data_IF_256739255206
#
_entry.id   IF_256739255206
#
_cell.length_a   1.000
_cell.length_b   1.000
_cell.length_c   1.000
_cell.angle_alpha   90.00
_cell.angle_beta   90.00
_cell.angle_gamma   90.00
#
_symmetry.space_group_name_H-M   'P 1'
#
loop_
_entity.id
_entity.type
_entity.pdbx_description
1 polymer ?
#
# COMPACT_ATOMS: atom_id res chain seq x y z
N UNK A 1 13.63 8.67 16.02
CA UNK A 1 12.41 8.52 15.51
C UNK A 1 12.53 8.08 13.88
N UNK A 2 12.60 6.72 13.46
CA UNK A 2 13.22 6.20 12.11
C UNK A 2 12.62 6.89 10.75
N UNK A 3 13.52 6.81 9.40
CA UNK A 3 13.26 7.59 8.50
C UNK A 3 13.50 6.41 7.28
N UNK A 4 12.76 5.84 6.66
CA UNK A 4 12.96 5.27 5.27
C UNK A 4 12.82 4.96 4.27
N UNK A 5 13.85 5.32 3.84
CA UNK A 5 14.47 5.81 2.14
C UNK A 5 13.32 4.91 1.44
N UNK A 6 12.86 5.68 0.07
CA UNK A 6 12.58 4.22 -1.17
C UNK A 6 12.40 5.30 -2.44
N UNK A 7 12.47 4.62 -3.47
CA UNK A 7 12.09 5.28 -4.72
C UNK A 7 11.49 4.33 -5.99
N UNK A 8 10.97 4.84 -6.85
CA UNK A 8 10.51 4.28 -8.12
C UNK A 8 11.34 3.15 -8.77
N UNK A 9 11.37 2.76 -9.55
CA UNK A 9 12.01 1.48 -9.98
C UNK A 9 13.29 1.79 -11.16
N UNK A 10 13.34 3.37 -11.80
CA UNK A 10 14.18 3.88 -12.53
C UNK A 10 15.14 4.91 -11.43
N UNK A 11 14.25 5.03 -10.22
CA UNK A 11 15.07 6.43 -9.24
C UNK A 11 14.70 7.95 -9.24
N UNK A 12 13.79 8.25 -10.39
CA UNK A 12 13.48 9.19 -10.79
C UNK A 12 12.96 10.17 -9.87
N UNK A 13 11.64 9.12 -8.80
CA UNK A 13 11.04 9.38 -7.84
C UNK A 13 11.48 9.47 -6.41
N UNK A 14 12.05 9.82 -5.89
CA UNK A 14 12.52 9.67 -4.21
C UNK A 14 11.26 10.40 -2.96
N UNK A 15 11.23 9.21 -2.47
CA UNK A 15 10.23 9.31 -1.45
C UNK A 15 10.95 9.01 0.02
N UNK A 16 10.54 9.73 1.15
CA UNK A 16 10.52 8.85 2.71
C UNK A 16 9.28 8.52 3.38
N UNK A 17 9.45 7.81 4.65
CA UNK A 17 8.27 7.90 5.36
C UNK A 17 9.25 7.66 6.73
N UNK A 18 7.93 8.97 7.57
CA UNK A 18 8.60 8.54 8.89
C UNK A 18 7.86 7.99 9.91
N UNK A 19 8.51 7.25 10.74
CA UNK A 19 8.17 6.29 11.69
C UNK A 19 7.71 4.94 11.83
N UNK A 20 6.65 4.72 12.37
CA UNK A 20 5.51 3.42 12.33
C UNK A 20 4.64 3.65 11.59
N UNK A 21 4.47 2.32 10.73
CA UNK A 21 3.02 2.47 9.70
C UNK A 21 1.94 1.95 11.22
N UNK A 22 0.58 2.80 10.73
CA UNK A 22 -0.94 2.13 11.50
C UNK A 22 -0.95 0.90 11.24
N UNK A 23 -0.14 0.14 10.08
CA UNK A 23 -0.52 -1.43 9.85
C UNK A 23 0.03 -1.62 8.64
N UNK A 24 0.59 -2.84 8.52
CA UNK A 24 1.18 -3.80 7.08
C UNK A 24 0.66 -5.00 6.94
N UNK A 25 0.25 -5.45 6.46
CA UNK A 25 -0.24 -6.75 5.24
C UNK A 25 -0.06 -6.89 4.27
N UNK A 26 -0.83 -7.84 3.50
CA UNK A 26 -1.25 -8.31 2.56
C UNK A 26 -2.29 -7.68 1.75
N UNK A 27 -2.73 -7.17 0.34
CA UNK A 27 -4.21 -7.09 0.03
C UNK A 27 -4.49 -7.80 -1.00
N UNK A 28 -5.88 -8.50 -0.99
CA UNK A 28 -5.97 -8.96 -1.95
C UNK A 28 -7.19 -8.60 -3.40
N UNK A 29 -7.40 -7.28 -2.80
CA UNK A 29 -8.76 -7.01 -4.06
C UNK A 29 -8.35 -7.16 -5.33
N UNK A 30 -9.52 -7.30 -6.10
CA UNK A 30 -9.51 -7.45 -7.47
C UNK A 30 -8.96 -6.04 -8.08
N UNK A 31 -8.69 -4.66 -7.59
CA UNK A 31 -8.26 -3.33 -8.44
C UNK A 31 -6.76 -3.44 -7.95
N UNK A 32 -6.39 -3.33 -6.52
CA UNK A 32 -4.75 -4.08 -6.16
C UNK A 32 -4.07 -4.82 -7.41
N UNK A 33 -4.80 -5.70 -7.67
CA UNK A 33 -4.46 -7.27 -8.12
C UNK A 33 -4.13 -6.83 -9.96
N UNK A 34 -5.24 -5.95 -10.15
CA UNK A 34 -5.15 -5.38 -11.38
C UNK A 34 -4.54 -3.90 -11.75
N UNK A 35 -4.24 -3.32 -10.94
CA UNK A 35 -3.36 -1.97 -10.99
C UNK A 35 -2.09 -2.52 -11.18
N UNK A 36 -1.40 -3.65 -10.45
CA UNK A 36 0.12 -3.76 -9.98
C UNK A 36 0.81 -5.14 -10.66
N UNK A 37 -0.76 -5.49 -11.32
CA UNK A 37 -0.48 -6.89 -12.09
C UNK A 37 0.15 -7.95 -11.28
N UNK A 38 -0.21 -8.57 -10.16
CA UNK A 38 0.42 -8.92 -9.37
C UNK A 38 -0.65 -10.04 -8.15
N UNK A 39 -0.60 -11.15 -8.05
CA UNK A 39 -1.87 -11.71 -7.45
C UNK A 39 -1.58 -11.29 -5.80
N UNK A 40 -1.10 -10.52 -5.68
CA UNK A 40 -1.17 -9.96 -4.40
C UNK A 40 -0.25 -8.76 -3.91
N UNK A 41 -0.59 -7.85 -3.21
CA UNK A 41 0.03 -6.41 -2.81
C UNK A 41 0.51 -6.71 -1.18
N UNK A 42 1.86 -6.14 -1.21
CA UNK A 42 2.14 -6.06 0.25
C UNK A 42 2.00 -4.77 0.49
N UNK A 43 1.41 -4.16 1.74
CA UNK A 43 1.07 -2.75 1.30
C UNK A 43 1.41 -2.48 3.11
N UNK A 44 1.57 -0.94 3.47
CA UNK A 44 1.90 -0.36 4.62
C UNK A 44 1.74 0.99 4.53
N UNK A 45 0.67 0.84 5.78
CA UNK A 45 -0.14 2.01 5.57
C UNK A 45 0.27 3.06 6.74
N UNK A 46 0.26 4.32 6.36
CA UNK A 46 1.14 5.39 6.88
C UNK A 46 0.20 6.44 7.48
N UNK A 47 0.30 7.56 8.30
CA UNK A 47 -0.26 8.52 8.29
C UNK A 47 -0.03 9.19 6.98
N UNK A 48 -0.62 10.82 6.46
CA UNK A 48 -0.54 11.06 5.26
C UNK A 48 0.65 11.63 5.54
N UNK A 49 0.93 12.22 6.90
CA UNK A 49 2.23 13.47 7.02
C UNK A 49 3.51 12.46 7.06
N UNK A 50 3.48 11.75 6.89
CA UNK A 50 4.45 10.68 7.48
C UNK A 50 5.12 10.35 5.69
N UNK A 51 4.55 10.84 4.99
CA UNK A 51 4.95 9.85 3.42
C UNK A 51 5.63 11.85 2.80
N UNK A 52 6.76 11.67 2.28
CA UNK A 52 7.18 12.68 1.90
C UNK A 52 8.04 12.43 0.40
N UNK A 53 7.48 12.98 -0.96
CA UNK A 53 8.30 13.18 -1.89
C UNK A 53 9.61 13.95 -1.86
N UNK A 54 10.61 13.61 -1.64
CA UNK A 54 11.82 14.35 -1.35
C UNK A 54 12.70 14.61 -2.81
N UNK A 55 11.83 14.16 -4.17
CA UNK A 55 12.75 14.23 -5.67
C UNK A 55 11.79 13.79 -6.38
N UNK A 56 11.43 14.31 -7.34
CA UNK A 56 11.13 13.98 -8.60
C UNK A 56 9.73 14.35 -8.84
N UNK A 57 9.03 14.85 -7.46
CA UNK A 57 7.81 15.15 -7.67
C UNK A 57 6.98 15.80 -8.96
N UNK A 58 7.40 16.58 -9.88
CA UNK A 58 7.37 16.54 -11.38
C UNK A 58 6.74 15.31 -12.10
N UNK A 59 7.31 14.78 -11.63
CA UNK A 59 7.52 13.05 -12.71
C UNK A 59 6.33 11.83 -12.02
N UNK A 60 6.10 12.86 -11.02
CA UNK A 60 4.75 11.81 -10.05
C UNK A 60 3.13 11.68 -10.76
N UNK A 61 2.83 10.90 -11.55
CA UNK A 61 1.73 11.01 -12.20
C UNK A 61 0.41 9.76 -11.00
N UNK A 62 -0.45 10.32 -11.52
CA UNK A 62 -1.91 10.22 -10.46
C UNK A 62 -2.76 9.80 -11.46
N UNK A 63 -3.53 8.43 -11.02
CA UNK A 63 -4.71 8.09 -11.79
C UNK A 63 -5.64 7.77 -10.47
N UNK A 64 -6.90 8.39 -10.91
CA UNK A 64 -8.36 8.45 -9.85
C UNK A 64 -9.15 7.48 -10.45
N UNK A 65 -9.16 6.70 -10.31
CA UNK A 65 -10.76 5.21 -10.72
C UNK A 65 -11.67 5.69 -9.94
N UNK A 66 -11.22 6.15 -8.72
CA UNK A 66 -12.92 6.52 -8.05
C UNK A 66 -11.95 7.99 -6.83
N UNK A 67 -13.03 8.59 -5.89
CA UNK A 67 -12.41 9.39 -5.54
C UNK A 67 -11.89 9.23 -3.95
N UNK A 68 -11.67 7.98 -3.62
CA UNK A 68 -11.30 7.60 -2.19
C UNK A 68 -10.00 7.10 -2.69
N UNK A 69 -9.37 6.29 -3.79
CA UNK A 69 -7.98 6.10 -3.94
C UNK A 69 -7.31 6.73 -4.99
N UNK A 70 -6.17 7.29 -4.83
CA UNK A 70 -5.46 8.35 -5.87
C UNK A 70 -3.64 7.70 -5.56
N UNK A 71 -4.08 6.99 -7.13
CA UNK A 71 -2.93 5.91 -7.42
C UNK A 71 -1.67 6.82 -7.66
N UNK A 72 -0.27 6.64 -7.43
CA UNK A 72 0.66 7.20 -7.83
C UNK A 72 1.62 6.40 -8.02
N UNK A 73 2.39 7.01 -9.23
CA UNK A 73 3.06 6.08 -9.88
C UNK A 73 4.28 6.56 -10.79
N UNK A 74 5.27 6.25 -11.13
CA UNK A 74 7.10 7.21 -11.94
C UNK A 74 5.91 7.37 -13.25
N UNK A 75 5.78 8.79 -13.92
CA UNK A 75 5.95 8.80 -15.06
C UNK A 75 6.92 8.49 -16.21
N UNK A 76 8.08 8.11 -15.42
CA UNK A 76 9.68 7.99 -16.51
C UNK A 76 9.69 6.48 -16.67
N UNK A 77 9.21 5.52 -15.66
CA UNK A 77 9.33 4.57 -15.75
C UNK A 77 8.31 3.57 -15.33
N UNK A 78 6.83 4.15 -15.23
CA UNK A 78 5.33 3.73 -14.70
C UNK A 78 5.69 2.34 -13.81
N UNK A 79 7.08 2.65 -12.21
CA UNK A 79 6.63 2.22 -11.11
C UNK A 79 5.71 2.71 -10.15
N UNK A 80 5.25 1.79 -9.52
CA UNK A 80 4.50 2.16 -8.66
C UNK A 80 4.83 2.69 -7.37
N UNK A 81 3.95 3.85 -6.68
CA UNK A 81 4.88 4.76 -5.43
C UNK A 81 4.07 4.52 -4.16
N UNK A 82 2.87 4.82 -4.11
CA UNK A 82 2.02 4.90 -3.00
C UNK A 82 0.44 5.08 -3.85
N UNK A 83 -0.57 4.58 -3.01
CA UNK A 83 -2.16 5.18 -2.96
C UNK A 83 -2.22 6.05 -1.92
N UNK A 84 -2.73 7.35 -1.91
CA UNK A 84 -3.40 7.88 -1.72
C UNK A 84 -4.48 7.86 -1.13
N UNK A 85 -5.43 7.69 0.09
CA UNK A 85 -6.31 7.82 0.71
C UNK A 85 -7.49 8.64 1.38
N UNK A 86 -7.64 10.37 0.67
CA UNK A 86 -7.74 11.18 1.42
C UNK A 86 -8.74 11.25 2.27
N UNK A 87 -9.96 10.07 2.16
CA UNK A 87 -10.95 10.33 3.63
C UNK A 87 -10.58 9.27 4.55
N UNK A 88 -9.24 8.63 4.64
CA UNK A 88 -8.85 8.23 5.86
C UNK A 88 -7.41 9.15 6.35
N UNK A 89 -7.10 9.82 5.51
CA UNK A 89 -6.05 10.54 6.09
C UNK A 89 -4.65 9.91 5.86
N UNK A 90 -4.58 8.83 5.04
CA UNK A 90 -4.13 7.77 4.98
C UNK A 90 -3.20 7.41 3.74
N UNK A 91 -2.12 7.01 3.72
CA UNK A 91 -1.14 6.69 2.43
C UNK A 91 -0.59 5.29 2.58
N UNK A 92 -0.94 4.49 1.33
CA UNK A 92 -0.58 2.92 1.34
C UNK A 92 0.49 3.11 0.16
N UNK A 93 1.93 2.44 1.32
CA UNK A 93 2.98 2.70 0.24
C UNK A 93 3.54 1.41 0.24
N UNK A 94 3.60 1.04 -1.21
CA UNK A 94 4.14 -0.42 -1.49
C UNK A 94 5.47 -1.15 -0.87
N UNK A 95 5.15 -1.92 -0.03
CA UNK A 95 6.30 -2.90 1.02
C UNK A 95 7.99 -2.55 0.02
N UNK A 96 7.69 -3.05 -1.39
CA UNK A 96 8.90 -3.16 -2.67
C UNK A 96 9.49 -1.37 -2.36
N UNK A 97 8.36 -0.48 -2.16
CA UNK A 97 9.11 0.45 -2.60
C UNK A 97 10.28 1.39 -1.76
N UNK A 98 10.03 0.99 -0.37
CA UNK A 98 10.79 1.40 0.73
C UNK A 98 11.81 0.35 1.38
N UNK A 99 12.63 -0.48 0.38
CA UNK A 99 13.40 -1.87 0.89
C UNK A 99 14.11 -1.46 2.52
N UNK A 100 14.14 -0.35 2.46
CA UNK A 100 14.98 -0.14 4.14
C UNK A 100 13.85 -0.29 5.37
N UNK A 101 13.02 -0.57 4.79
CA UNK A 101 11.56 -0.65 6.08
C UNK A 101 12.12 -2.24 6.26
N UNK A 102 11.72 -2.51 7.64
CA UNK A 102 11.56 -4.42 8.27
C UNK A 102 9.82 -4.70 7.97
N UNK A 103 9.59 -4.70 6.48
CA UNK A 103 8.07 -5.10 6.46
C UNK A 103 8.25 -6.36 6.93
N UNK A 104 6.85 -6.12 7.95
CA UNK A 104 6.25 -7.84 8.48
C UNK A 104 4.76 -7.05 8.37
N UNK A 105 4.45 -8.38 7.72
CA UNK A 105 3.04 -8.40 7.53
C UNK A 105 2.29 -9.05 9.02
N UNK A 106 1.27 -7.94 9.31
CA UNK A 106 -0.12 -8.31 10.71
C UNK A 106 -1.19 -8.87 10.42
N UNK A 107 -1.56 -8.56 9.29
CA UNK A 107 -3.02 -9.02 8.42
C UNK A 107 -2.93 -9.43 7.03
N UNK A 108 -3.84 -10.09 6.81
CA UNK A 108 -4.45 -9.87 5.15
C UNK A 108 -6.07 -9.20 4.65
N UNK A 109 -6.10 -8.21 4.11
CA UNK A 109 -7.38 -7.64 3.49
C UNK A 109 -8.13 -8.27 1.99
N UNK A 110 -9.47 -8.16 2.26
CA UNK A 110 -9.68 -8.24 1.15
C UNK A 110 -9.85 -9.80 0.84
N UNK A 111 -9.21 -10.70 1.74
CA UNK A 111 -8.85 -11.94 1.61
C UNK A 111 -10.06 -12.96 0.80
N UNK A 112 -11.17 -12.63 1.06
CA UNK A 112 -12.53 -13.50 0.36
C UNK A 112 -12.16 -12.96 -1.70
N UNK A 113 -11.43 -12.26 -2.36
CA UNK A 113 -10.91 -11.79 -3.48
C UNK A 113 -9.83 -12.86 -3.65
N UNK A 114 -9.41 -13.12 -2.70
CA UNK A 114 -7.95 -13.57 -3.06
C UNK A 114 -7.92 -14.64 -3.76
N UNK A 115 -6.86 -14.68 -5.03
CA UNK A 115 -6.27 -15.63 -5.96
C UNK A 115 -5.36 -16.94 -5.66
N UNK A 116 -4.55 -16.00 -4.58
CA UNK A 116 -3.46 -16.73 -4.20
C UNK A 116 -3.52 -17.32 -2.54
N UNK A 117 -3.63 -18.16 -2.05
CA UNK A 117 -3.99 -18.78 -0.69
C UNK A 117 -2.76 -18.70 0.02
N UNK A 118 -2.69 -17.95 1.21
CA UNK A 118 -1.45 -17.98 2.21
C UNK A 118 -1.29 -18.31 3.24
N UNK A 119 -1.19 -19.72 3.93
CA UNK A 119 -1.61 -20.24 5.07
C UNK A 119 -0.44 -20.06 5.56
N UNK A 120 -0.39 -18.52 6.50
CA UNK A 120 0.93 -18.07 7.62
C UNK A 120 0.03 -18.04 8.65
N UNK A 121 -1.04 -17.99 8.93
CA UNK A 121 -1.62 -18.06 10.42
C UNK A 121 -2.05 -16.77 11.10
N UNK A 122 -2.07 -16.11 10.18
CA UNK A 122 -2.26 -14.03 9.91
C UNK A 122 -3.85 -14.13 10.13
N UNK A 123 -4.29 -13.47 11.01
CA UNK A 123 -5.87 -13.19 10.80
C UNK A 123 -6.12 -12.89 9.06
N UNK A 124 -6.85 -13.58 8.41
CA UNK A 124 -7.49 -13.31 7.10
C UNK A 124 -9.22 -12.23 7.14
N UNK A 125 -8.71 -11.29 6.43
CA UNK A 125 -9.96 -10.68 6.51
C UNK A 125 -10.77 -10.84 5.44
N UNK A 126 -12.11 -10.35 5.57
CA UNK A 126 -13.27 -10.79 4.51
C UNK A 126 -12.77 -9.68 3.42
N UNK A 127 -12.89 -8.27 4.03
CA UNK A 127 -13.01 -7.22 3.80
C UNK A 127 -11.63 -6.24 4.15
N UNK A 128 -12.32 -5.24 5.36
CA UNK A 128 -11.38 -4.22 5.94
C UNK A 128 -11.51 -4.37 7.32
N UNK A 129 -10.70 -3.91 7.93
CA UNK A 129 -11.44 -3.54 9.56
C UNK A 129 -12.09 -2.60 9.56
N UNK A 130 -13.34 -2.97 10.86
CA UNK A 130 -14.03 -2.18 11.08
C UNK A 130 -14.13 -0.47 11.35
N UNK A 131 -12.30 -0.09 12.06
CA UNK A 131 -12.10 1.14 11.94
C UNK A 131 -12.19 1.83 10.26
N UNK A 132 -11.74 1.29 9.42
CA UNK A 132 -11.92 1.90 8.00
C UNK A 132 -12.83 1.89 7.30
N UNK A 133 -14.32 1.27 8.10
CA UNK A 133 -15.23 0.80 6.98
C UNK A 133 -15.94 -0.31 7.09
N UNK A 134 -15.22 -1.10 6.88
CA UNK A 134 -15.29 -3.04 6.69
C UNK A 134 -15.99 -3.23 7.89
N UNK A 135 -16.30 -5.00 7.53
CA UNK A 135 -17.10 -5.69 8.43
C UNK A 135 -16.19 -6.38 9.65
N UNK A 136 -14.47 -5.98 9.53
CA UNK A 136 -13.96 -6.78 10.53
C UNK A 136 -13.89 -7.67 10.38
N UNK A 137 -15.18 -8.71 9.54
CA UNK A 137 -15.52 -10.34 9.50
C UNK A 137 -13.36 -10.85 9.00
N UNK A 138 -13.25 -12.40 9.46
CA UNK A 138 -12.54 -12.80 9.29
C UNK A 138 -12.80 -14.29 8.34
N UNK A 139 -12.42 -14.54 7.35
CA UNK A 139 -12.03 -16.17 6.45
C UNK A 139 -11.39 -17.23 6.65
N UNK A 140 -11.04 -18.27 6.62
CA UNK A 140 -10.07 -19.28 6.31
C UNK A 140 -9.36 -18.81 5.60
N UNK A 141 -8.41 -19.12 6.12
CA UNK A 141 -6.73 -19.58 5.26
C UNK A 141 -7.13 -19.50 3.90
#
# INVERSE_FOLDING_TARGET
>A
MSVYKGKCFCGAVEITVDGEPVGAGYCHCASCRSWSAGPVNAFTLWKSDAVTVTKGEENVGVFHKTGRSHRKWCRICGGHLFTDHPEWNLIDVYAATIPEFPFKAGVHVNYAQSVLRMRDGLPKLKDFPSELGGTGETVPE
#
